data_IF_764006149447
#
_entry.id   IF_764006149447
#
_cell.length_a   1.000
_cell.length_b   1.000
_cell.length_c   1.000
_cell.angle_alpha   90.00
_cell.angle_beta   90.00
_cell.angle_gamma   90.00
#
_symmetry.space_group_name_H-M   'P 1'
#
loop_
_entity.id
_entity.type
_entity.pdbx_description
1 polymer ?
#
# COMPACT_ATOMS: atom_id res chain seq x y z
N UNK A 1 -30.70 26.22 -43.07
CA UNK A 1 -29.88 26.57 -42.03
C UNK A 1 -28.66 25.23 -42.15
N UNK A 2 -27.85 24.74 -42.53
CA UNK A 2 -26.49 23.83 -42.39
C UNK A 2 -26.03 24.21 -40.88
N UNK A 3 -26.35 22.68 -40.17
CA UNK A 3 -26.17 22.48 -39.22
C UNK A 3 -24.17 22.27 -39.37
N UNK A 4 -23.95 23.03 -38.31
CA UNK A 4 -22.25 23.04 -38.32
C UNK A 4 -21.78 21.88 -37.84
N UNK A 5 -20.96 20.85 -38.24
CA UNK A 5 -20.96 19.48 -37.67
C UNK A 5 -19.11 19.98 -36.43
N UNK A 6 -19.09 20.12 -35.22
CA UNK A 6 -18.02 19.90 -34.31
C UNK A 6 -17.52 18.29 -34.12
N UNK A 7 -16.36 17.78 -34.20
CA UNK A 7 -15.79 16.82 -33.67
C UNK A 7 -14.88 16.74 -32.42
N UNK A 8 -14.52 16.69 -32.05
CA UNK A 8 -13.62 16.41 -30.69
C UNK A 8 -13.05 15.17 -30.54
N UNK A 9 -12.00 15.41 -31.18
CA UNK A 9 -10.57 14.39 -31.44
C UNK A 9 -10.23 14.12 -30.42
N UNK A 10 -9.95 13.12 -29.53
CA UNK A 10 -9.24 12.83 -28.55
C UNK A 10 -8.27 14.22 -27.52
N UNK A 11 -8.22 13.69 -26.22
CA UNK A 11 -8.34 14.41 -25.11
C UNK A 11 -6.67 13.65 -25.04
N UNK A 12 -5.62 13.93 -25.06
CA UNK A 12 -4.15 13.46 -24.70
C UNK A 12 -3.90 14.54 -23.34
N UNK A 13 -3.64 13.23 -21.74
CA UNK A 13 -3.53 14.02 -21.20
C UNK A 13 -1.91 14.17 -21.11
N UNK A 14 -1.02 15.06 -21.22
CA UNK A 14 0.43 14.91 -21.04
C UNK A 14 0.72 16.14 -19.82
N UNK A 15 1.33 14.91 -18.68
CA UNK A 15 1.97 15.47 -17.39
C UNK A 15 3.13 15.53 -17.86
N UNK A 16 3.61 17.07 -17.94
CA UNK A 16 5.29 17.69 -18.33
C UNK A 16 5.44 17.62 -16.73
N UNK A 17 6.80 16.54 -16.87
CA UNK A 17 7.35 16.94 -15.55
C UNK A 17 8.79 18.05 -15.92
N UNK A 18 8.39 19.36 -15.08
CA UNK A 18 9.61 19.79 -15.08
C UNK A 18 10.79 19.65 -14.54
N UNK A 19 11.93 19.73 -15.35
CA UNK A 19 13.16 18.97 -14.88
C UNK A 19 14.10 20.64 -14.84
N UNK A 20 14.17 21.36 -13.75
CA UNK A 20 15.08 22.22 -13.38
C UNK A 20 16.48 22.07 -13.68
N UNK A 21 16.97 22.67 -14.69
CA UNK A 21 18.26 22.63 -14.94
C UNK A 21 18.96 23.27 -13.87
N UNK A 22 19.98 22.90 -12.66
CA UNK A 22 20.88 22.79 -11.95
C UNK A 22 22.20 23.71 -12.52
N UNK A 23 21.88 25.44 -12.80
CA UNK A 23 23.44 25.95 -13.51
C UNK A 23 24.49 25.73 -12.40
N UNK A 24 25.67 24.79 -13.00
CA UNK A 24 26.99 24.68 -11.86
C UNK A 24 27.53 26.67 -12.09
N UNK A 25 27.56 27.33 -11.01
CA UNK A 25 28.78 28.51 -10.85
C UNK A 25 29.60 27.85 -9.86
N UNK A 26 30.88 27.83 -10.78
CA UNK A 26 32.55 27.68 -10.06
C UNK A 26 32.38 29.36 -9.22
N UNK A 27 33.46 29.63 -8.58
CA UNK A 27 34.22 29.88 -8.10
C UNK A 27 34.81 31.13 -6.67
N UNK A 28 35.66 30.79 -5.98
CA UNK A 28 36.13 31.32 -5.44
C UNK A 28 35.96 32.19 -4.03
N UNK A 29 36.50 31.57 -2.68
CA UNK A 29 37.16 32.52 -1.57
C UNK A 29 36.39 32.17 -0.33
N UNK A 30 37.28 31.31 0.57
CA UNK A 30 37.28 30.95 1.71
C UNK A 30 37.09 32.37 2.67
N UNK A 31 35.90 32.57 3.28
CA UNK A 31 35.54 33.26 4.38
C UNK A 31 34.93 32.75 5.22
N UNK A 32 34.89 32.59 6.80
CA UNK A 32 34.00 31.83 7.62
C UNK A 32 32.83 32.99 7.68
N UNK A 33 31.34 32.66 7.83
CA UNK A 33 30.17 33.33 8.31
C UNK A 33 29.92 33.02 9.72
N UNK A 34 30.18 33.93 10.58
CA UNK A 34 29.46 33.70 11.99
C UNK A 34 28.04 33.72 12.04
N UNK A 35 27.29 32.56 13.09
CA UNK A 35 26.60 32.04 12.99
C UNK A 35 24.85 33.17 13.35
N UNK A 36 24.68 33.55 12.74
CA UNK A 36 23.03 33.73 12.87
C UNK A 36 21.70 32.83 12.35
N UNK A 37 21.39 32.75 13.34
CA UNK A 37 20.42 31.41 13.19
C UNK A 37 19.14 32.25 12.24
N UNK A 38 19.10 32.12 11.09
CA UNK A 38 17.79 32.38 10.30
C UNK A 38 17.05 31.18 10.84
N UNK A 39 15.80 31.84 11.91
CA UNK A 39 14.52 30.91 11.76
C UNK A 39 14.07 30.38 10.73
N UNK A 40 13.92 29.88 10.11
CA UNK A 40 12.87 28.99 9.01
C UNK A 40 11.65 29.31 9.17
N UNK A 41 10.75 30.37 8.95
CA UNK A 41 9.24 29.69 8.89
C UNK A 41 9.22 28.97 8.07
N UNK A 42 8.88 27.59 8.46
CA UNK A 42 8.19 27.21 7.58
C UNK A 42 6.56 27.69 7.04
N UNK A 43 6.96 28.11 5.85
CA UNK A 43 5.69 27.99 4.63
C UNK A 43 4.73 27.06 4.94
N UNK A 44 3.49 27.14 5.71
CA UNK A 44 2.58 26.19 5.28
C UNK A 44 2.26 26.01 3.57
N UNK A 45 2.85 24.26 3.34
CA UNK A 45 2.28 24.07 2.13
C UNK A 45 0.68 24.12 1.80
N UNK A 46 0.26 25.06 0.87
CA UNK A 46 -0.45 25.24 0.25
C UNK A 46 -1.43 23.80 -0.20
N UNK A 47 -2.74 23.60 0.69
CA UNK A 47 -3.38 22.38 0.16
C UNK A 47 -3.58 22.41 -1.07
N UNK A 48 -3.52 21.19 -1.77
CA UNK A 48 -3.63 20.94 -3.42
C UNK A 48 -4.87 21.44 -3.83
N UNK A 49 -4.95 22.10 -4.55
CA UNK A 49 -6.11 22.77 -5.46
C UNK A 49 -6.90 21.47 -6.30
N UNK A 50 -8.67 21.53 -6.02
CA UNK A 50 -9.31 20.79 -6.61
C UNK A 50 -9.38 20.70 -8.22
N UNK A 51 -8.27 21.58 -8.81
CA UNK A 51 -8.41 21.86 -10.37
C UNK A 51 -7.75 21.18 -10.71
N UNK A 52 -7.76 20.97 -12.11
CA UNK A 52 -6.75 19.84 -13.02
C UNK A 52 -6.98 20.37 -14.65
N UNK A 53 -5.65 20.45 -15.24
CA UNK A 53 -5.59 20.69 -16.69
C UNK A 53 -6.57 19.82 -17.68
N UNK A 54 -7.08 20.22 -18.61
CA UNK A 54 -7.82 19.48 -19.83
C UNK A 54 -7.44 19.86 -20.91
N UNK A 55 -7.10 19.11 -21.71
CA UNK A 55 -6.84 19.59 -23.16
C UNK A 55 -7.45 18.82 -24.24
N UNK A 56 -7.83 19.64 -25.29
CA UNK A 56 -8.37 19.40 -26.24
C UNK A 56 -8.07 19.53 -27.89
N UNK A 57 -8.35 19.03 -28.37
CA UNK A 57 -8.40 19.32 -30.07
C UNK A 57 -10.09 19.52 -30.76
N UNK A 58 -10.23 20.89 -30.96
CA UNK A 58 -11.20 20.94 -31.52
C UNK A 58 -11.50 21.00 -33.37
N UNK A 59 -12.28 20.48 -34.15
CA UNK A 59 -12.27 20.55 -35.28
C UNK A 59 -13.73 20.97 -35.74
N UNK A 60 -13.84 21.64 -36.90
CA UNK A 60 -15.05 22.13 -37.37
C UNK A 60 -14.82 21.65 -39.39
N UNK A 61 -15.99 21.23 -39.59
CA UNK A 61 -15.89 20.42 -40.78
C UNK A 61 -14.85 20.10 -41.30
N UNK A 62 -14.14 19.18 -40.37
CA UNK A 62 -13.05 18.42 -41.29
C UNK A 62 -11.59 19.41 -40.80
N UNK A 63 -12.03 20.84 -40.76
CA UNK A 63 -10.94 21.70 -40.47
C UNK A 63 -10.23 22.41 -38.39
N UNK A 64 -9.66 22.49 -38.18
CA UNK A 64 -8.83 23.17 -36.95
C UNK A 64 -9.19 24.18 -36.68
N UNK A 65 -10.20 24.35 -35.64
CA UNK A 65 -10.78 25.62 -35.14
C UNK A 65 -9.30 26.53 -35.04
N UNK A 66 -9.41 27.80 -35.23
CA UNK A 66 -8.94 29.17 -34.64
C UNK A 66 -9.59 29.81 -34.51
N UNK A 67 -9.79 30.23 -33.26
CA UNK A 67 -10.60 31.12 -32.86
C UNK A 67 -10.87 31.43 -30.90
N UNK A 68 -11.67 32.43 -30.51
CA UNK A 68 -11.83 32.27 -28.62
C UNK A 68 -12.83 32.15 -28.78
N UNK A 69 -13.45 30.91 -28.07
CA UNK A 69 -14.70 30.13 -27.65
C UNK A 69 -15.07 30.35 -26.53
N UNK A 70 -16.30 30.50 -26.18
CA UNK A 70 -16.98 29.86 -24.96
C UNK A 70 -17.26 28.77 -24.71
N UNK A 71 -16.83 28.09 -23.63
CA UNK A 71 -17.04 26.76 -23.69
C UNK A 71 -17.42 26.27 -21.95
N UNK A 72 -18.31 25.38 -21.73
CA UNK A 72 -19.07 25.09 -20.60
C UNK A 72 -18.69 23.73 -20.46
N UNK A 73 -18.28 23.31 -19.62
CA UNK A 73 -18.22 21.88 -18.90
C UNK A 73 -19.01 21.27 -17.62
N UNK A 74 -19.07 19.97 -17.87
CA UNK A 74 -20.25 20.02 -16.80
C UNK A 74 -19.76 18.25 -16.53
N UNK A 75 -19.59 17.77 -15.57
CA UNK A 75 -19.36 16.50 -14.97
C UNK A 75 -20.78 15.77 -14.68
N UNK A 76 -21.13 14.53 -15.10
CA UNK A 76 -22.02 13.30 -14.88
C UNK A 76 -21.59 12.27 -14.00
N UNK A 77 -22.32 11.48 -13.93
CA UNK A 77 -22.19 10.22 -12.98
C UNK A 77 -22.42 9.17 -14.32
N UNK A 78 -23.07 9.34 -15.36
CA UNK A 78 -22.98 8.51 -15.95
C UNK A 78 -23.39 9.19 -17.65
N UNK A 79 -22.90 8.38 -18.61
CA UNK A 79 -22.49 8.39 -20.09
C UNK A 79 -23.53 9.49 -20.88
N UNK A 80 -24.96 8.93 -20.43
CA UNK A 80 -26.07 9.46 -20.82
C UNK A 80 -27.37 9.44 -19.57
N UNK A 81 -28.32 10.53 -19.70
CA UNK A 81 -28.66 10.99 -18.31
C UNK A 81 -28.18 10.72 -17.43
N UNK A 82 -28.84 10.42 -16.24
CA UNK A 82 -27.92 10.58 -15.00
C UNK A 82 -27.84 12.30 -13.99
N UNK A 83 -27.03 12.11 -13.27
CA UNK A 83 -26.90 13.42 -12.11
C UNK A 83 -25.61 14.42 -12.67
N UNK A 84 -25.77 15.37 -12.95
CA UNK A 84 -25.08 16.45 -12.95
C UNK A 84 -24.19 16.75 -11.44
N UNK A 85 -22.78 16.44 -11.71
CA UNK A 85 -21.90 16.78 -9.96
C UNK A 85 -21.47 17.96 -10.08
N UNK A 86 -21.17 18.79 -11.47
CA UNK A 86 -20.76 19.69 -11.06
C UNK A 86 -20.72 20.34 -12.32
N UNK A 87 -20.11 21.93 -12.31
CA UNK A 87 -19.88 22.38 -13.82
C UNK A 87 -18.71 23.76 -13.76
N UNK A 88 -17.75 23.98 -14.61
CA UNK A 88 -17.03 24.63 -14.99
C UNK A 88 -17.13 25.65 -16.45
N UNK A 89 -17.43 27.11 -16.24
CA UNK A 89 -17.39 27.70 -17.42
C UNK A 89 -16.27 28.60 -17.51
N UNK A 90 -16.08 28.67 -18.88
CA UNK A 90 -14.76 29.65 -19.23
C UNK A 90 -14.87 30.67 -20.51
N UNK A 91 -15.08 31.73 -20.26
CA UNK A 91 -15.09 32.77 -21.28
C UNK A 91 -13.97 32.63 -22.17
N UNK A 92 -14.08 32.96 -23.29
CA UNK A 92 -13.47 33.03 -24.75
C UNK A 92 -12.21 32.31 -24.79
N UNK A 93 -11.84 31.01 -24.55
CA UNK A 93 -11.02 29.92 -24.26
C UNK A 93 -9.93 30.20 -26.16
N UNK A 94 -9.20 30.87 -25.73
CA UNK A 94 -8.18 30.31 -27.32
C UNK A 94 -7.79 29.22 -28.01
N UNK A 95 -8.36 28.76 -28.63
CA UNK A 95 -8.27 27.41 -29.92
C UNK A 95 -6.74 27.85 -30.63
N UNK A 96 -6.22 26.94 -30.79
CA UNK A 96 -4.88 27.75 -32.16
C UNK A 96 -4.98 26.26 -32.54
N UNK A 97 -4.68 25.90 -33.89
CA UNK A 97 -4.44 24.85 -34.74
C UNK A 97 -5.93 23.51 -34.44
N UNK A 98 -6.74 23.99 -34.21
CA UNK A 98 -7.87 23.22 -33.06
C UNK A 98 -7.16 22.79 -31.76
N UNK A 99 -6.58 23.00 -30.89
CA UNK A 99 -5.45 23.09 -29.64
C UNK A 99 -6.32 23.94 -28.72
N UNK A 100 -6.63 23.37 -27.88
CA UNK A 100 -7.32 24.40 -26.80
C UNK A 100 -6.58 23.76 -25.16
N UNK A 101 -6.29 24.57 -24.56
CA UNK A 101 -6.25 24.24 -22.98
C UNK A 101 -6.77 24.95 -21.67
N UNK A 102 -7.75 24.40 -20.81
CA UNK A 102 -8.22 24.88 -19.85
C UNK A 102 -8.14 24.56 -18.45
N UNK A 103 -8.07 24.80 -17.17
CA UNK A 103 -7.73 24.20 -15.74
C UNK A 103 -9.39 24.45 -15.27
N UNK A 104 -9.96 23.08 -15.13
CA UNK A 104 -11.17 22.51 -14.55
C UNK A 104 -11.20 22.89 -13.16
N UNK A 105 -12.31 23.07 -12.32
CA UNK A 105 -12.11 22.55 -11.11
C UNK A 105 -14.00 22.44 -10.70
N UNK A 106 -14.02 21.71 -10.57
CA UNK A 106 -15.50 20.96 -10.23
C UNK A 106 -15.59 20.63 -8.83
N UNK A 107 -14.93 21.52 -7.95
CA UNK A 107 -15.06 21.31 -6.61
C UNK A 107 -14.49 19.92 -6.04
N UNK A 108 -14.28 19.69 -4.48
CA UNK A 108 -13.54 18.79 -3.71
C UNK A 108 -14.52 17.45 -3.92
N UNK A 109 -16.31 17.47 -3.19
CA UNK A 109 -16.35 16.50 -3.72
C UNK A 109 -16.69 15.84 -4.86
N UNK A 110 -16.22 16.23 -6.14
CA UNK A 110 -16.66 15.72 -8.05
C UNK A 110 -16.02 14.57 -7.74
N UNK A 111 -14.55 13.87 -7.43
CA UNK A 111 -14.03 13.07 -7.47
C UNK A 111 -13.91 12.22 -6.39
N UNK A 112 -15.16 10.87 -6.13
CA UNK A 112 -14.74 10.04 -5.07
C UNK A 112 -14.92 8.97 -5.39
N UNK A 113 -14.23 8.47 -6.61
CA UNK A 113 -13.30 7.01 -7.13
C UNK A 113 -14.57 6.31 -7.76
N UNK A 114 -15.55 7.26 -8.29
CA UNK A 114 -17.02 6.91 -9.20
C UNK A 114 -16.56 6.93 -10.25
N UNK A 115 -16.75 6.25 -11.37
CA UNK A 115 -16.91 6.46 -12.99
C UNK A 115 -17.61 8.60 -13.11
N UNK A 116 -17.01 8.97 -13.85
CA UNK A 116 -17.16 10.60 -14.06
C UNK A 116 -17.37 10.83 -16.23
N UNK A 117 -18.52 11.10 -16.83
CA UNK A 117 -18.29 11.63 -17.93
C UNK A 117 -18.48 13.21 -18.26
N UNK A 118 -17.61 13.63 -18.75
CA UNK A 118 -17.20 15.06 -19.20
C UNK A 118 -18.23 15.68 -20.20
N UNK A 119 -19.07 16.53 -20.12
CA UNK A 119 -20.23 16.93 -21.30
C UNK A 119 -19.13 18.58 -21.55
N UNK A 120 -19.27 18.65 -22.69
CA UNK A 120 -18.36 20.03 -23.13
C UNK A 120 -19.59 20.43 -24.21
N UNK A 121 -19.76 21.74 -24.00
CA UNK A 121 -21.01 22.96 -25.16
C UNK A 121 -19.91 23.76 -25.07
N UNK A 122 -19.64 24.43 -26.29
CA UNK A 122 -19.34 25.51 -26.99
C UNK A 122 -19.88 26.11 -28.25
N UNK A 123 -19.58 27.90 -27.63
CA UNK A 123 -19.28 28.70 -28.70
C UNK A 123 -18.92 29.87 -29.11
N UNK A 124 -18.66 29.57 -30.57
CA UNK A 124 -17.49 30.35 -30.87
C UNK A 124 -17.96 31.30 -31.39
N UNK A 125 -19.23 31.74 -31.88
CA UNK A 125 -20.11 32.95 -32.09
C UNK A 125 -20.64 33.91 -31.67
N UNK A 126 -20.15 33.41 -30.59
CA UNK A 126 -20.84 34.67 -29.08
C UNK A 126 -22.33 35.01 -29.32
N UNK A 127 -22.96 34.04 -29.68
CA UNK A 127 -24.47 34.29 -30.57
C UNK A 127 -25.58 33.64 -28.99
N UNK A 128 -25.03 32.85 -28.06
CA UNK A 128 -25.18 32.08 -26.79
C UNK A 128 -26.32 30.91 -27.36
N UNK A 129 -25.43 30.08 -28.58
CA UNK A 129 -26.10 28.74 -28.98
C UNK A 129 -24.99 28.42 -28.41
N UNK A 130 -24.86 26.99 -27.89
CA UNK A 130 -24.02 25.97 -27.33
C UNK A 130 -23.87 25.01 -28.35
N UNK A 131 -22.78 24.68 -28.97
CA UNK A 131 -23.30 23.41 -29.73
C UNK A 131 -22.86 22.11 -28.69
N UNK A 132 -23.43 20.80 -28.38
CA UNK A 132 -22.66 20.05 -27.92
C UNK A 132 -22.14 19.13 -28.60
N UNK A 133 -21.03 18.98 -27.86
CA UNK A 133 -19.84 18.24 -28.44
C UNK A 133 -20.12 16.61 -27.71
N UNK A 134 -21.06 16.35 -26.86
CA UNK A 134 -21.25 15.02 -26.31
C UNK A 134 -20.34 14.89 -24.97
N UNK A 135 -20.46 13.50 -24.51
CA UNK A 135 -20.05 13.39 -23.19
C UNK A 135 -18.69 12.07 -23.22
N UNK A 136 -17.90 12.64 -22.78
CA UNK A 136 -16.40 12.36 -22.74
C UNK A 136 -16.20 11.59 -21.31
N UNK A 137 -15.67 10.00 -21.48
CA UNK A 137 -15.82 9.22 -19.90
C UNK A 137 -14.01 9.76 -19.43
N UNK A 138 -14.09 10.75 -18.46
CA UNK A 138 -12.77 10.35 -17.72
C UNK A 138 -11.70 9.75 -17.41
N UNK A 139 -10.70 9.16 -17.67
CA UNK A 139 -9.96 8.18 -17.21
C UNK A 139 -9.28 8.60 -15.79
N UNK A 140 -8.13 7.49 -15.69
CA UNK A 140 -7.43 7.50 -14.62
C UNK A 140 -6.57 9.31 -13.88
N UNK A 141 -6.17 10.04 -14.99
CA UNK A 141 -5.64 11.08 -14.10
C UNK A 141 -6.23 12.30 -13.46
N UNK A 142 -7.69 12.37 -13.62
CA UNK A 142 -8.12 13.21 -12.32
C UNK A 142 -8.59 12.42 -10.98
N UNK A 143 -8.48 10.89 -11.09
CA UNK A 143 -8.15 10.09 -9.85
C UNK A 143 -7.38 10.24 -9.10
N UNK A 144 -6.25 10.57 -9.64
CA UNK A 144 -4.91 11.36 -8.72
C UNK A 144 -5.46 11.65 -7.69
N UNK A 145 -6.08 13.28 -7.72
CA UNK A 145 -6.81 13.81 -6.55
C UNK A 145 -7.48 13.20 -5.97
N UNK A 146 -8.30 11.83 -6.24
CA UNK A 146 -8.95 11.23 -5.44
C UNK A 146 -7.99 10.39 -4.81
N UNK A 147 -6.92 9.64 -4.61
CA UNK A 147 -5.97 9.43 -3.99
C UNK A 147 -5.73 9.79 -3.21
N UNK A 148 -5.53 11.44 -3.25
CA UNK A 148 -5.23 12.19 -2.28
C UNK A 148 -6.07 11.94 -1.19
N UNK A 149 -7.77 11.94 -1.42
CA UNK A 149 -9.01 12.56 -0.37
C UNK A 149 -9.27 11.05 -0.45
N UNK A 150 -9.52 9.97 -0.80
CA UNK A 150 -9.80 8.39 -0.48
C UNK A 150 -9.24 7.86 0.95
N UNK A 151 -9.41 8.54 2.35
CA UNK A 151 -9.38 7.70 3.38
C UNK A 151 -8.12 7.00 3.57
N UNK A 152 -6.63 7.89 2.53
CA UNK A 152 -5.38 7.45 3.00
C UNK A 152 -5.22 8.78 4.06
N UNK A 153 -4.34 8.18 5.64
CA UNK A 153 -4.39 9.06 6.22
C UNK A 153 -4.02 10.90 5.87
N UNK A 154 -4.82 11.24 6.43
CA UNK A 154 -4.50 12.62 6.39
C UNK A 154 -2.94 13.27 6.69
N UNK A 155 -2.17 12.39 7.69
CA UNK A 155 -0.96 13.05 7.80
C UNK A 155 -0.16 11.66 7.47
N UNK A 156 1.04 12.77 6.73
CA UNK A 156 2.37 12.00 6.56
C UNK A 156 3.62 11.88 6.56
N UNK A 157 4.70 10.77 7.14
CA UNK A 157 5.64 11.09 7.44
C UNK A 157 6.29 10.18 6.91
N UNK A 158 7.64 10.96 6.38
CA UNK A 158 8.70 10.14 5.55
C UNK A 158 9.83 9.99 5.94
N UNK A 159 10.32 8.74 5.96
CA UNK A 159 11.67 8.26 6.81
C UNK A 159 12.41 7.71 5.32
N UNK A 160 13.08 8.47 5.16
CA UNK A 160 14.44 8.20 4.27
C UNK A 160 15.87 8.19 4.58
N UNK A 161 16.86 7.48 3.94
CA UNK A 161 18.13 7.64 4.69
C UNK A 161 18.81 9.09 4.10
N UNK A 162 18.55 10.27 3.69
CA UNK A 162 18.03 10.93 3.59
C UNK A 162 17.30 11.74 2.64
N UNK A 163 16.92 13.33 3.16
CA UNK A 163 16.12 14.21 2.64
C UNK A 163 14.19 13.75 2.76
N UNK A 164 14.27 12.76 4.01
CA UNK A 164 13.16 12.37 4.53
C UNK A 164 12.92 13.41 5.91
N UNK A 165 11.31 13.45 6.42
CA UNK A 165 11.24 14.18 7.83
C UNK A 165 12.32 13.40 9.19
N UNK A 166 12.89 11.57 8.86
CA UNK A 166 13.24 11.29 9.53
C UNK A 166 14.10 10.11 8.90
N UNK A 167 14.87 9.74 9.65
CA UNK A 167 15.80 8.80 9.05
C UNK A 167 16.27 7.47 9.59
N UNK A 168 15.10 7.36 10.80
CA UNK A 168 14.88 6.06 11.60
C UNK A 168 13.13 5.55 11.54
N UNK A 169 12.61 4.26 11.21
CA UNK A 169 11.17 4.08 11.32
C UNK A 169 10.49 4.20 12.69
N UNK A 170 11.77 3.81 13.64
CA UNK A 170 10.91 3.67 14.93
C UNK A 170 10.98 5.20 15.82
N UNK A 171 11.56 5.91 15.31
CA UNK A 171 11.63 7.49 15.07
C UNK A 171 10.69 8.35 14.95
N UNK A 172 10.38 7.81 13.79
CA UNK A 172 9.31 7.94 13.10
C UNK A 172 7.65 7.86 13.63
N UNK A 173 7.14 7.04 13.73
CA UNK A 173 6.38 6.46 15.11
C UNK A 173 6.11 7.04 16.03
N UNK A 174 7.15 6.96 16.58
CA UNK A 174 7.33 7.64 17.92
C UNK A 174 7.63 8.96 17.94
N UNK A 175 7.45 9.88 17.64
CA UNK A 175 6.90 10.91 17.15
C UNK A 175 5.67 11.66 16.84
N UNK A 176 4.84 10.64 16.46
CA UNK A 176 3.12 10.78 15.97
C UNK A 176 2.81 10.53 17.44
N UNK A 177 2.31 11.31 18.11
CA UNK A 177 1.57 11.41 19.83
C UNK A 177 0.10 11.25 20.07
N UNK A 178 -0.65 11.93 18.46
CA UNK A 178 -2.42 11.85 18.38
C UNK A 178 -3.10 11.14 17.51
N UNK A 179 -2.36 10.12 17.18
CA UNK A 179 -3.02 8.78 16.09
C UNK A 179 -4.13 8.38 16.62
N UNK A 180 -5.40 8.69 15.94
CA UNK A 180 -6.75 7.74 16.65
C UNK A 180 -7.56 7.90 15.28
N UNK A 181 -8.60 7.10 15.42
CA UNK A 181 -9.63 6.38 14.35
C UNK A 181 -9.83 7.55 13.42
N UNK A 182 -10.24 8.52 13.80
CA UNK A 182 -10.43 9.89 12.76
C UNK A 182 -9.01 10.87 12.75
N UNK A 183 -7.85 10.53 13.19
CA UNK A 183 -6.52 11.18 13.07
C UNK A 183 -5.25 10.19 12.69
N UNK A 184 -5.46 9.13 11.46
CA UNK A 184 -4.57 8.23 10.78
C UNK A 184 -3.75 8.86 9.89
N UNK A 185 -2.16 7.87 10.76
CA UNK A 185 -0.45 8.85 9.85
C UNK A 185 -0.13 7.49 8.67
N UNK A 186 0.11 8.28 7.92
CA UNK A 186 1.34 6.78 7.33
C UNK A 186 2.08 7.02 7.42
N UNK A 187 3.30 6.44 7.82
CA UNK A 187 5.05 6.53 7.88
C UNK A 187 5.21 5.61 6.49
N UNK A 188 5.68 6.59 5.55
CA UNK A 188 5.75 6.10 4.62
C UNK A 188 7.52 5.92 4.63
N UNK A 189 7.99 4.83 3.64
CA UNK A 189 9.56 4.61 4.01
C UNK A 189 10.36 4.39 2.77
N UNK A 190 10.99 5.20 1.95
CA UNK A 190 12.21 5.03 1.08
C UNK A 190 12.33 4.08 1.24
N UNK A 191 12.96 3.37 -0.59
CA UNK A 191 14.05 2.43 -0.42
C UNK A 191 15.47 2.88 0.43
N UNK A 192 15.65 1.84 0.94
CA UNK A 192 16.91 1.94 2.07
C UNK A 192 17.08 0.10 2.44
N UNK A 193 17.73 -0.25 3.46
CA UNK A 193 17.91 -1.20 4.57
C UNK A 193 17.82 0.32 5.69
N UNK A 194 17.14 -0.52 6.99
CA UNK A 194 16.92 -0.14 8.39
C UNK A 194 16.69 -1.05 9.09
N UNK A 195 18.02 -0.90 9.57
CA UNK A 195 18.36 -1.86 10.89
C UNK A 195 18.03 -1.65 11.83
N UNK A 196 16.53 -1.81 12.69
CA UNK A 196 16.36 -1.62 13.97
C UNK A 196 15.40 -2.47 14.32
N UNK A 197 14.66 -2.52 15.05
CA UNK A 197 13.06 -2.91 15.98
C UNK A 197 12.50 -2.17 15.84
N UNK A 198 11.25 -2.20 15.50
CA UNK A 198 9.76 -1.19 14.84
C UNK A 198 8.73 -1.91 15.72
N UNK A 199 8.43 -0.98 16.51
CA UNK A 199 7.02 -1.32 17.09
C UNK A 199 5.86 -0.55 16.53
N UNK A 200 4.83 -0.84 16.14
CA UNK A 200 3.85 0.03 15.28
C UNK A 200 3.14 0.78 16.82
N UNK A 201 2.32 1.64 16.27
CA UNK A 201 1.21 2.16 17.29
C UNK A 201 -0.14 1.99 16.77
N UNK A 202 -1.31 2.25 17.44
CA UNK A 202 -2.14 1.65 16.80
C UNK A 202 -2.92 3.52 15.42
N UNK A 203 -3.56 3.04 14.51
CA UNK A 203 -3.94 4.00 13.90
C UNK A 203 -2.73 4.67 13.03
N UNK A 204 -1.26 4.42 13.13
CA UNK A 204 -0.05 4.46 12.52
C UNK A 204 0.24 3.16 11.85
N UNK A 205 -0.29 4.04 9.88
CA UNK A 205 0.33 2.34 8.53
C UNK A 205 1.17 3.05 8.37
N UNK A 206 2.17 1.94 8.05
CA UNK A 206 3.72 1.99 7.34
C UNK A 206 3.47 1.23 6.24
N UNK A 207 4.29 1.85 5.23
CA UNK A 207 4.27 1.43 3.74
C UNK A 207 5.81 1.91 3.44
N UNK A 208 6.35 0.50 2.60
CA UNK A 208 7.61 0.91 1.80
C UNK A 208 7.09 1.17 0.41
N UNK A 209 8.30 1.47 -0.17
CA UNK A 209 8.36 1.78 -1.71
C UNK A 209 8.72 0.41 -2.25
N UNK A 210 8.23 -0.72 -1.96
CA UNK A 210 8.08 -2.38 -2.53
C UNK A 210 9.03 -2.98 -1.39
N UNK A 211 8.71 -4.72 -1.81
CA UNK A 211 9.13 -5.84 -0.85
C UNK A 211 11.06 -5.96 -1.65
N UNK A 212 11.56 -5.51 -2.47
CA UNK A 212 12.99 -5.78 -2.68
C UNK A 212 13.48 -4.27 -1.90
N UNK A 213 12.72 -2.91 -2.68
CA UNK A 213 13.82 -1.47 -1.98
C UNK A 213 13.64 -1.55 -0.41
N UNK A 214 12.70 -1.29 0.37
CA UNK A 214 12.50 -1.21 1.48
C UNK A 214 12.56 -2.19 2.47
N UNK A 215 13.56 -2.26 3.02
CA UNK A 215 14.04 -3.98 3.73
C UNK A 215 14.06 -2.89 5.43
N UNK A 216 13.41 -3.64 6.58
CA UNK A 216 13.63 -3.50 7.68
C UNK A 216 14.05 -4.33 8.74
N UNK A 217 15.17 -4.59 8.93
CA UNK A 217 15.88 -5.89 9.40
C UNK A 217 16.47 -5.82 11.01
N UNK A 218 16.55 -6.74 11.78
CA UNK A 218 16.99 -6.57 13.16
C UNK A 218 17.73 -7.82 13.16
N UNK A 219 18.72 -8.20 14.37
CA UNK A 219 19.11 -9.22 14.92
C UNK A 219 18.27 -10.03 15.83
N UNK A 220 17.11 -9.04 16.53
CA UNK A 220 16.38 -9.41 17.97
C UNK A 220 16.20 -10.59 18.21
N UNK A 221 16.75 -11.19 19.24
CA UNK A 221 15.66 -12.48 19.87
C UNK A 221 15.33 -12.63 21.13
N UNK A 222 14.22 -13.65 21.67
CA UNK A 222 13.59 -14.01 22.60
C UNK A 222 13.41 -15.20 22.79
N UNK A 223 13.61 -14.95 24.50
CA UNK A 223 13.48 -16.26 25.01
C UNK A 223 12.31 -16.65 25.48
N UNK A 224 11.51 -16.05 25.74
CA UNK A 224 10.01 -15.95 26.07
C UNK A 224 8.84 -16.81 24.92
N UNK A 225 7.87 -17.42 25.47
CA UNK A 225 7.04 -18.19 24.77
C UNK A 225 5.53 -18.10 24.74
N UNK A 226 4.47 -17.30 24.26
CA UNK A 226 4.72 -16.74 22.80
C UNK A 226 6.00 -15.77 23.09
N UNK A 227 6.44 -15.48 22.16
CA UNK A 227 7.53 -14.58 21.87
C UNK A 227 6.60 -12.70 22.27
N UNK A 228 7.56 -12.14 22.72
CA UNK A 228 7.09 -10.55 22.86
C UNK A 228 7.83 -9.33 22.03
N UNK A 229 9.37 -10.12 21.62
CA UNK A 229 9.90 -9.31 20.82
C UNK A 229 9.82 -9.70 19.16
N UNK A 230 9.94 -9.04 18.11
CA UNK A 230 10.54 -9.48 16.81
C UNK A 230 11.31 -8.34 16.15
N UNK A 231 11.20 -8.35 15.07
CA UNK A 231 12.14 -7.07 13.91
C UNK A 231 10.80 -5.94 13.74
N UNK A 232 9.64 -6.09 13.71
CA UNK A 232 8.46 -5.33 13.18
C UNK A 232 7.26 -6.11 14.33
N UNK A 233 6.97 -5.12 15.28
CA UNK A 233 5.62 -5.70 16.23
C UNK A 233 4.29 -4.68 15.88
N UNK A 234 3.38 -5.48 14.81
CA UNK A 234 2.05 -4.77 14.45
C UNK A 234 1.46 -4.28 15.87
N UNK A 235 0.46 -3.07 15.68
CA UNK A 235 -0.40 -2.91 16.29
C UNK A 235 -1.81 -2.84 16.10
N UNK A 236 -3.13 -2.77 16.94
CA UNK A 236 -4.04 -2.51 16.21
C UNK A 236 -4.64 -1.60 15.23
N UNK A 237 -5.47 -1.70 14.49
CA UNK A 237 -6.09 -0.25 13.94
C UNK A 237 -4.86 -0.15 12.52
N UNK A 238 -3.94 -1.21 11.68
CA UNK A 238 -2.52 -0.58 11.15
C UNK A 238 -2.97 -1.20 10.30
N UNK A 239 -2.10 -0.83 9.41
CA UNK A 239 -1.64 -1.58 7.85
C UNK A 239 -0.19 -1.52 7.53
N UNK A 240 0.62 -2.92 7.51
CA UNK A 240 1.68 -3.19 6.73
C UNK A 240 1.60 -3.11 5.54
N UNK A 241 2.45 -1.86 4.41
CA UNK A 241 2.85 -2.74 3.20
C UNK A 241 3.88 -2.58 2.67
N UNK A 242 4.02 -2.89 1.47
CA UNK A 242 5.24 -2.94 0.15
C UNK A 242 6.87 -3.01 0.84
N UNK A 243 6.69 -3.82 1.72
CA UNK A 243 8.32 -3.96 2.43
C UNK A 243 8.68 -5.30 3.02
N UNK A 244 9.83 -5.64 2.64
CA UNK A 244 10.54 -6.83 3.75
C UNK A 244 10.82 -6.32 5.05
N UNK A 245 10.61 -7.26 5.72
CA UNK A 245 10.56 -7.48 7.44
C UNK A 245 11.89 -8.63 7.49
N UNK A 246 12.74 -8.43 8.11
CA UNK A 246 14.04 -9.48 7.78
C UNK A 246 14.64 -9.51 9.48
N UNK A 247 14.53 -10.91 10.34
CA UNK A 247 15.28 -10.76 11.55
C UNK A 247 16.46 -12.41 10.99
N UNK A 248 18.24 -11.85 11.36
CA UNK A 248 18.49 -12.64 11.96
C UNK A 248 19.71 -13.01 12.84
N UNK A 249 18.56 -13.02 13.76
CA UNK A 249 19.13 -12.98 15.09
C UNK A 249 19.61 -14.33 15.34
N UNK A 250 20.51 -14.87 16.59
CA UNK A 250 20.76 -16.22 16.25
C UNK A 250 20.44 -17.11 18.14
N UNK A 251 19.27 -16.46 18.59
CA UNK A 251 18.95 -16.91 19.77
C UNK A 251 18.05 -17.88 19.65
N UNK A 252 17.23 -18.33 20.91
CA UNK A 252 16.08 -19.35 21.45
C UNK A 252 14.70 -19.09 19.60
N UNK A 253 14.72 -17.94 19.94
CA UNK A 253 13.48 -17.68 18.91
C UNK A 253 13.73 -16.03 18.19
N UNK A 254 13.79 -16.31 17.22
CA UNK A 254 13.84 -15.32 15.87
C UNK A 254 12.35 -14.83 15.09
N UNK A 255 12.10 -13.70 15.38
CA UNK A 255 10.95 -13.31 15.16
C UNK A 255 10.84 -12.26 14.04
N UNK A 256 10.70 -12.28 12.65
CA UNK A 256 10.54 -11.34 11.71
C UNK A 256 9.48 -10.13 11.65
N UNK A 257 8.07 -10.71 11.52
CA UNK A 257 6.65 -9.95 12.43
C UNK A 257 5.75 -10.37 12.81
N UNK A 258 5.83 -9.97 13.83
CA UNK A 258 4.70 -9.97 15.21
C UNK A 258 3.24 -9.69 15.46
N UNK A 259 2.51 -10.18 15.36
CA UNK A 259 0.97 -9.47 16.50
C UNK A 259 0.73 -10.43 17.44
N UNK A 260 0.73 -9.23 18.63
CA UNK A 260 0.35 -9.74 20.11
C UNK A 260 -0.97 -9.52 20.45
N UNK A 261 -1.75 -8.42 20.02
CA UNK A 261 -2.72 -7.80 20.42
C UNK A 261 -3.87 -7.98 20.11
N UNK A 262 -4.79 -7.84 20.88
CA UNK A 262 -6.43 -8.21 20.03
C UNK A 262 -6.84 -6.56 19.22
N UNK A 263 -6.72 -7.44 17.87
CA UNK A 263 -6.61 -6.48 17.19
C UNK A 263 -7.63 -6.82 16.18
N UNK A 264 -8.77 -5.91 15.50
CA UNK A 264 -9.48 -5.92 14.53
C UNK A 264 -9.25 -5.17 13.33
N UNK A 265 -9.19 -5.11 12.41
CA UNK A 265 -8.69 -4.85 11.58
C UNK A 265 -7.30 -4.11 11.04
N UNK A 266 -6.40 -5.30 11.26
CA UNK A 266 -5.04 -4.83 10.61
C UNK A 266 -4.85 -5.67 9.30
N UNK A 267 -3.93 -4.98 8.89
CA UNK A 267 -4.04 -5.58 7.07
C UNK A 267 -2.75 -5.58 6.88
N UNK A 268 -1.84 -6.40 6.40
CA UNK A 268 -0.55 -6.81 5.76
C UNK A 268 -0.47 -6.94 4.49
N UNK A 269 -0.18 -6.45 3.33
CA UNK A 269 -0.08 -6.66 2.06
C UNK A 269 0.78 -6.35 1.24
N UNK A 270 1.38 -7.18 0.34
CA UNK A 270 2.53 -7.21 -0.11
C UNK A 270 4.02 -7.18 0.55
N UNK A 271 3.60 -8.02 1.52
CA UNK A 271 5.43 -7.72 2.31
C UNK A 271 5.85 -9.40 2.27
N UNK A 272 7.03 -9.05 2.48
CA UNK A 272 8.00 -10.35 2.69
C UNK A 272 8.53 -10.29 4.05
N UNK A 273 7.82 -11.50 5.05
CA UNK A 273 8.38 -11.84 6.16
C UNK A 273 9.46 -12.82 6.23
N UNK A 274 11.41 -12.59 6.78
CA UNK A 274 11.85 -13.44 6.69
C UNK A 274 12.81 -13.45 7.86
N UNK A 275 12.39 -14.87 8.16
CA UNK A 275 13.35 -15.34 9.56
C UNK A 275 14.87 -16.04 9.00
N UNK A 276 15.97 -16.06 9.42
CA UNK A 276 16.68 -16.44 8.96
C UNK A 276 18.13 -16.65 10.18
N UNK A 277 18.71 -17.64 9.81
CA UNK A 277 20.28 -17.71 10.36
C UNK A 277 20.48 -19.17 11.05
N UNK A 278 21.50 -19.02 12.38
CA UNK A 278 21.83 -20.65 13.32
C UNK A 278 21.27 -20.23 14.48
N UNK A 279 20.11 -20.08 14.53
CA UNK A 279 19.08 -19.87 16.25
C UNK A 279 18.87 -21.06 16.21
N UNK A 280 17.50 -21.06 17.06
CA UNK A 280 17.19 -22.39 17.67
C UNK A 280 15.74 -22.28 16.55
N UNK A 281 14.84 -21.76 16.86
CA UNK A 281 13.53 -21.61 16.06
C UNK A 281 13.61 -20.05 15.31
N UNK A 282 12.91 -20.34 13.98
CA UNK A 282 12.60 -18.99 13.66
C UNK A 282 11.27 -19.15 12.95
N UNK A 283 10.70 -17.50 12.62
CA UNK A 283 9.31 -17.17 12.79
C UNK A 283 8.90 -16.15 11.68
N UNK A 284 8.57 -16.73 10.47
CA UNK A 284 8.77 -15.59 9.86
C UNK A 284 7.65 -14.50 10.04
N UNK A 285 6.25 -15.36 10.56
CA UNK A 285 5.21 -14.34 10.37
C UNK A 285 4.86 -14.99 12.04
N UNK A 286 3.89 -14.37 13.55
CA UNK A 286 3.58 -15.11 14.48
C UNK A 286 2.90 -14.48 14.93
N UNK A 287 1.72 -14.75 14.56
CA UNK A 287 0.46 -14.29 14.92
C UNK A 287 -0.10 -14.86 16.52
N UNK A 288 -0.22 -14.13 17.62
CA UNK A 288 -0.85 -14.59 18.76
C UNK A 288 -1.80 -13.32 19.39
N UNK A 289 -3.15 -13.58 20.07
CA UNK A 289 -3.77 -12.81 20.74
C UNK A 289 -5.36 -13.49 20.71
N UNK A 290 -5.87 -13.26 21.39
CA UNK A 290 -7.68 -13.74 21.80
C UNK A 290 -8.42 -12.48 20.83
N UNK A 291 -9.45 -12.97 20.54
CA UNK A 291 -10.68 -12.00 19.30
C UNK A 291 -9.73 -11.15 18.44
N UNK A 292 -8.43 -11.70 17.82
CA UNK A 292 -7.59 -11.10 16.73
C UNK A 292 -8.22 -11.26 15.54
N UNK A 293 -8.41 -10.11 14.81
CA UNK A 293 -8.75 -10.23 13.34
C UNK A 293 -7.64 -9.55 12.35
N UNK A 294 -7.40 -10.50 11.72
CA UNK A 294 -5.70 -10.12 10.47
C UNK A 294 -6.09 -10.60 9.43
N UNK A 295 -5.95 -9.90 8.14
CA UNK A 295 -5.83 -10.10 6.73
C UNK A 295 -4.05 -10.11 6.61
N UNK A 296 -3.88 -11.13 5.69
CA UNK A 296 -2.53 -10.98 5.20
C UNK A 296 -3.19 -11.66 3.72
N UNK A 297 -2.74 -10.55 2.86
CA UNK A 297 -2.59 -10.22 1.22
C UNK A 297 -1.58 -10.56 0.35
N UNK A 298 -1.39 -11.33 -0.20
CA UNK A 298 -0.32 -12.12 -0.56
C UNK A 298 0.96 -11.26 0.15
N UNK A 299 0.92 -12.09 0.81
CA UNK A 299 2.58 -12.14 2.20
C UNK A 299 2.90 -13.48 1.87
N UNK A 300 4.37 -13.03 1.91
CA UNK A 300 5.80 -14.45 1.75
C UNK A 300 6.43 -14.35 2.73
N UNK A 301 5.99 -15.76 3.56
CA UNK A 301 6.56 -16.04 5.32
C UNK A 301 7.63 -16.71 4.57
N UNK A 302 8.84 -16.60 4.78
CA UNK A 302 10.30 -17.77 5.01
C UNK A 302 11.14 -17.59 6.55
N UNK A 303 10.79 -18.93 6.53
CA UNK A 303 12.35 -19.18 7.85
C UNK A 303 12.57 -20.50 7.49
N UNK A 304 13.83 -20.30 7.95
CA UNK A 304 14.96 -21.05 7.49
C UNK A 304 16.35 -20.95 7.63
N UNK A 305 17.12 -22.34 8.06
CA UNK A 305 18.57 -22.42 8.94
C UNK A 305 18.88 -22.55 10.23
N UNK A 306 17.14 -22.56 10.63
CA UNK A 306 17.00 -22.64 12.31
C UNK A 306 17.39 -24.08 12.32
N UNK A 307 18.32 -24.47 13.99
CA UNK A 307 18.49 -26.12 14.03
C UNK A 307 17.36 -26.64 14.65
N UNK A 308 16.00 -25.74 15.30
CA UNK A 308 15.07 -26.43 15.71
C UNK A 308 14.13 -26.20 14.37
N UNK A 309 12.71 -25.60 14.68
CA UNK A 309 11.79 -25.49 14.11
C UNK A 309 11.91 -24.22 13.38
N UNK A 310 11.26 -24.46 12.19
CA UNK A 310 11.03 -23.19 11.12
C UNK A 310 9.84 -22.94 10.26
N UNK A 311 9.16 -22.21 11.10
CA UNK A 311 8.01 -21.36 10.64
C UNK A 311 7.80 -20.50 9.72
N UNK A 312 7.08 -20.82 8.17
CA UNK A 312 6.39 -19.31 7.31
C UNK A 312 5.87 -18.37 8.55
N UNK A 313 4.56 -19.19 8.54
CA UNK A 313 3.44 -18.73 9.55
C UNK A 313 3.14 -19.59 11.00
N UNK A 314 2.84 -19.16 12.12
CA UNK A 314 2.79 -19.39 13.32
C UNK A 314 1.43 -18.96 13.38
N UNK A 315 0.43 -19.67 14.10
CA UNK A 315 -0.94 -18.83 14.61
C UNK A 315 -1.66 -19.54 15.43
N UNK A 316 -1.89 -18.43 16.98
CA UNK A 316 -2.39 -19.37 18.00
C UNK A 316 -2.92 -18.84 18.91
N UNK A 317 -3.42 -19.11 20.30
CA UNK A 317 -4.46 -18.22 21.11
C UNK A 317 -5.68 -17.62 20.49
N UNK A 318 -6.98 -18.00 20.03
CA UNK A 318 -7.71 -17.88 19.59
C UNK A 318 -7.86 -16.78 18.21
N UNK A 319 -6.60 -16.47 17.81
CA UNK A 319 -6.47 -15.50 16.78
C UNK A 319 -7.35 -16.23 15.49
N UNK A 320 -7.90 -14.96 14.70
CA UNK A 320 -8.53 -14.93 13.90
C UNK A 320 -8.13 -14.56 12.41
N UNK A 321 -7.64 -15.54 11.89
CA UNK A 321 -6.33 -15.01 10.40
C UNK A 321 -6.99 -15.25 9.01
N UNK A 322 -7.00 -13.96 7.76
CA UNK A 322 -7.83 -14.45 7.01
C UNK A 322 -6.05 -14.47 6.14
N UNK A 323 -6.06 -15.28 5.15
CA UNK A 323 -4.85 -15.50 4.21
C UNK A 323 -5.83 -15.32 2.80
N UNK A 324 -4.84 -14.12 2.05
CA UNK A 324 -5.69 -14.05 0.45
C UNK A 324 -4.09 -14.10 -0.36
N UNK A 325 -4.24 -15.46 -0.92
CA UNK A 325 -3.02 -15.26 -1.44
C UNK A 325 -1.32 -16.01 -0.88
N UNK A 326 -0.40 -15.10 -1.20
CA UNK A 326 0.60 -15.57 -0.63
C UNK A 326 1.47 -16.65 -0.44
N UNK A 327 2.79 -16.94 0.40
CA UNK A 327 3.43 -18.13 0.22
C UNK A 327 3.83 -18.50 1.52
N UNK A 328 3.67 -19.43 2.58
CA UNK A 328 4.56 -19.42 3.81
C UNK A 328 5.56 -20.73 3.47
N UNK A 329 6.50 -20.54 3.68
CA UNK A 329 7.79 -21.54 4.10
C UNK A 329 8.79 -21.79 5.00
N UNK A 330 8.51 -22.98 5.88
CA UNK A 330 9.37 -23.24 6.88
C UNK A 330 10.46 -24.49 6.58
N UNK A 331 11.55 -23.97 6.73
CA UNK A 331 12.58 -25.11 6.13
C UNK A 331 13.93 -25.57 6.46
N UNK A 332 13.88 -26.39 6.72
CA UNK A 332 15.65 -26.93 7.47
C UNK A 332 15.05 -27.22 8.72
N UNK A 333 16.72 -27.43 9.98
CA UNK A 333 16.45 -27.58 10.80
C UNK A 333 15.68 -29.02 11.13
N UNK A 334 15.29 -29.36 12.54
CA UNK A 334 14.52 -30.50 13.00
C UNK A 334 13.02 -30.67 11.97
N UNK A 335 12.27 -29.39 11.78
CA UNK A 335 10.95 -29.53 11.15
C UNK A 335 10.77 -28.11 10.42
N UNK A 336 9.94 -28.38 9.24
CA UNK A 336 9.57 -27.22 8.71
C UNK A 336 8.13 -27.13 8.52
N UNK A 337 7.72 -25.86 8.82
CA UNK A 337 6.29 -26.15 8.99
C UNK A 337 6.09 -24.73 7.94
N UNK A 338 4.96 -24.97 6.82
CA UNK A 338 4.39 -23.85 6.14
C UNK A 338 3.79 -22.90 6.80
N UNK A 339 2.78 -23.42 7.11
CA UNK A 339 1.69 -22.57 8.26
C UNK A 339 1.76 -23.88 9.47
N UNK A 340 1.59 -23.65 10.31
CA UNK A 340 1.15 -24.00 11.81
C UNK A 340 -0.01 -23.57 12.45
N UNK A 341 -0.71 -24.22 13.06
CA UNK A 341 -2.59 -23.33 13.71
C UNK A 341 -2.48 -24.12 14.66
N UNK A 342 -2.31 -23.44 16.21
CA UNK A 342 -2.84 -24.21 17.42
C UNK A 342 -3.71 -23.19 18.90
N UNK A 343 -4.57 -24.15 19.57
CA UNK A 343 -5.25 -23.64 20.41
C UNK A 343 -6.85 -23.33 19.92
N UNK A 344 -7.16 -22.88 21.33
CA UNK A 344 -8.98 -23.11 20.96
C UNK A 344 -9.14 -22.30 20.56
N UNK A 345 -10.13 -21.90 19.81
CA UNK A 345 -10.65 -20.72 19.17
C UNK A 345 -9.83 -20.09 17.97
N UNK A 346 -8.91 -20.19 17.42
CA UNK A 346 -8.15 -20.30 16.60
C UNK A 346 -8.71 -20.40 15.12
N UNK A 347 -8.99 -19.92 14.27
CA UNK A 347 -9.25 -19.68 12.78
C UNK A 347 -8.82 -19.26 11.75
N UNK A 348 -8.62 -19.88 10.63
CA UNK A 348 -7.57 -19.82 9.44
C UNK A 348 -8.29 -19.96 8.68
N UNK A 349 -8.78 -18.87 8.02
CA UNK A 349 -9.63 -19.00 5.99
C UNK A 349 -8.42 -18.63 5.60
N UNK A 350 -8.36 -19.42 4.15
CA UNK A 350 -6.77 -19.22 3.73
C UNK A 350 -7.25 -19.50 1.85
N UNK A 351 -7.21 -18.43 1.02
CA UNK A 351 -7.56 -18.73 -0.32
C UNK A 351 -6.41 -18.13 -1.31
N UNK A 352 -5.95 -19.60 -1.72
CA UNK A 352 -5.22 -19.67 -2.83
C UNK A 352 -3.62 -19.41 -2.53
N UNK A 353 -3.78 -19.89 -1.20
CA UNK A 353 -2.56 -20.13 -0.44
C UNK A 353 -1.65 -21.03 -0.61
N UNK A 354 -0.55 -20.51 -0.94
CA UNK A 354 0.88 -21.72 -0.56
C UNK A 354 1.40 -22.02 0.56
N UNK A 355 1.87 -23.03 0.96
CA UNK A 355 2.11 -23.40 2.33
C UNK A 355 2.95 -24.79 1.99
N UNK A 356 4.68 -24.87 2.32
CA UNK A 356 5.50 -25.49 2.17
C UNK A 356 6.49 -25.79 2.85
N UNK A 357 6.15 -26.99 4.08
CA UNK A 357 7.14 -27.27 4.90
C UNK A 357 8.39 -28.05 4.04
N UNK A 358 9.85 -27.61 4.20
CA UNK A 358 11.12 -28.38 3.79
C UNK A 358 12.19 -28.34 4.06
N UNK A 359 13.06 -29.75 3.72
CA UNK A 359 14.32 -30.23 4.40
C UNK A 359 14.28 -29.99 5.74
N UNK A 360 13.77 -30.16 6.63
CA UNK A 360 13.67 -30.95 8.02
C UNK A 360 13.91 -32.28 8.10
N UNK A 361 14.89 -32.05 9.24
CA UNK A 361 15.77 -33.38 9.36
C UNK A 361 14.75 -34.50 9.63
N UNK A 362 13.38 -34.48 10.51
CA UNK A 362 12.83 -35.44 10.94
C UNK A 362 11.16 -35.25 10.64
N UNK A 363 10.68 -34.40 10.13
CA UNK A 363 9.79 -33.97 10.07
C UNK A 363 9.30 -32.95 9.33
N UNK A 364 7.71 -32.54 7.90
CA UNK A 364 7.62 -31.30 7.49
C UNK A 364 6.23 -31.31 7.02
N UNK A 365 5.63 -30.44 7.32
CA UNK A 365 4.38 -29.91 7.28
C UNK A 365 3.73 -28.97 6.87
N UNK A 366 3.23 -28.81 4.76
CA UNK A 366 2.58 -27.84 4.68
C UNK A 366 1.78 -26.99 5.79
N UNK A 367 0.77 -27.38 6.02
CA UNK A 367 -0.24 -26.78 7.37
C UNK A 367 0.00 -28.22 8.30
N UNK A 368 -0.16 -27.80 9.42
CA UNK A 368 -0.41 -28.68 10.99
C UNK A 368 -1.13 -27.65 11.38
N UNK A 369 -2.59 -28.47 11.57
CA UNK A 369 -3.45 -28.32 12.37
C UNK A 369 -3.41 -28.60 13.83
N UNK A 370 -2.96 -28.31 14.87
CA UNK A 370 -2.93 -28.69 16.66
C UNK A 370 -3.68 -27.98 17.64
N UNK A 371 -4.19 -29.25 18.15
CA UNK A 371 -5.60 -28.88 18.87
C UNK A 371 -6.38 -28.39 18.63
N UNK A 372 -8.08 -27.83 19.17
CA UNK A 372 -8.85 -27.22 18.73
C UNK A 372 -9.11 -26.19 17.94
N UNK A 373 -8.40 -26.18 16.81
CA UNK A 373 -8.51 -25.31 15.88
C UNK A 373 -9.36 -24.93 14.82
N UNK A 374 -9.75 -24.34 13.77
CA UNK A 374 -10.71 -24.19 12.79
C UNK A 374 -10.16 -23.90 11.30
N UNK A 375 -10.26 -24.28 10.57
CA UNK A 375 -9.27 -24.09 9.33
C UNK A 375 -10.47 -24.69 8.36
N UNK A 376 -10.81 -23.22 7.59
CA UNK A 376 -11.31 -23.70 5.99
C UNK A 376 -9.94 -22.69 4.82
N UNK A 377 -10.45 -24.10 4.32
CA UNK A 377 -9.53 -23.73 2.65
C UNK A 377 -10.17 -23.47 1.34
N UNK A 378 -9.91 -22.25 0.84
CA UNK A 378 -10.33 -22.14 -0.75
C UNK A 378 -9.38 -22.35 -1.59
N UNK A 379 -9.06 -23.56 -2.07
CA UNK A 379 -8.09 -23.69 -3.08
C UNK A 379 -6.41 -23.66 -2.12
N UNK A 380 -5.27 -23.69 -3.19
CA UNK A 380 -3.69 -23.33 -2.77
C UNK A 380 -3.44 -24.38 -2.89
N UNK A 381 -1.89 -24.47 -2.23
CA UNK A 381 -1.57 -25.81 -2.43
C UNK A 381 0.06 -26.08 -1.21
N UNK A 382 -0.92 -27.17 -0.48
CA UNK A 382 -0.07 -27.67 0.72
C UNK A 382 1.04 -28.45 0.44
N UNK A 383 2.12 -28.62 0.76
CA UNK A 383 3.09 -29.54 0.20
C UNK A 383 4.48 -29.50 1.37
N UNK A 384 4.57 -31.13 1.50
CA UNK A 384 6.15 -31.29 2.15
C UNK A 384 7.05 -32.38 1.61
N UNK A 385 8.33 -31.86 1.94
CA UNK A 385 9.32 -32.59 1.51
C UNK A 385 10.25 -32.95 2.18
N UNK A 386 11.31 -33.80 1.43
CA UNK A 386 12.81 -33.81 2.47
C UNK A 386 13.08 -34.01 3.37
N UNK A 387 11.93 -34.38 4.14
CA UNK A 387 12.36 -34.98 5.52
C UNK A 387 13.13 -36.39 5.41
N UNK A 388 13.64 -36.69 6.59
CA UNK A 388 14.19 -38.20 7.10
C UNK A 388 13.07 -38.95 7.12
N UNK A 389 12.09 -39.23 7.91
CA UNK A 389 11.15 -39.77 8.39
C UNK A 389 9.32 -39.45 8.01
N UNK A 390 9.16 -38.06 7.93
CA UNK A 390 7.59 -37.82 7.79
C UNK A 390 7.54 -36.62 7.13
N UNK A 391 6.67 -36.78 5.95
CA UNK A 391 6.27 -35.27 5.20
C UNK A 391 4.96 -35.55 4.62
N UNK A 392 4.44 -34.41 5.33
CA UNK A 392 2.36 -34.43 5.53
C UNK A 392 1.75 -33.41 4.65
N UNK A 393 1.81 -32.75 3.61
CA UNK A 393 0.83 -31.69 2.79
C UNK A 393 0.03 -30.99 3.99
N UNK A 394 -1.03 -31.59 4.42
CA UNK A 394 -1.57 -31.64 5.54
C UNK A 394 -2.14 -32.44 6.53
N UNK A 395 -1.88 -32.28 8.16
CA UNK A 395 -2.41 -32.44 9.38
C UNK A 395 -3.18 -32.17 9.78
N UNK A 396 -4.15 -32.82 10.69
CA UNK A 396 -5.14 -32.56 11.80
C UNK A 396 -4.77 -33.15 12.92
N UNK A 397 -4.31 -32.40 13.87
CA UNK A 397 -4.32 -33.23 15.49
C UNK A 397 -4.88 -33.30 16.25
N UNK A 398 -5.48 -33.72 17.37
CA UNK A 398 -6.20 -33.33 18.26
C UNK A 398 -7.31 -32.53 18.44
N UNK A 399 -8.04 -32.87 17.71
CA UNK A 399 -9.88 -32.25 17.38
C UNK A 399 -9.92 -31.31 16.39
N UNK A 400 -8.79 -31.12 15.55
CA UNK A 400 -8.73 -29.54 14.68
C UNK A 400 -9.65 -30.20 13.80
N UNK A 401 -10.64 -29.10 13.10
CA UNK A 401 -11.20 -29.34 12.15
C UNK A 401 -10.87 -28.68 10.64
N UNK A 402 -11.18 -29.01 9.55
CA UNK A 402 -10.88 -29.05 8.50
C UNK A 402 -11.66 -28.98 7.37
N UNK A 403 -11.93 -27.73 6.88
CA UNK A 403 -13.05 -27.75 5.45
C UNK A 403 -12.28 -27.54 4.53
N UNK A 404 -12.12 -28.26 3.58
CA UNK A 404 -11.71 -27.77 2.05
C UNK A 404 -11.96 -27.99 0.86
#
# INVERSE_FOLDING_TARGET
MKRKQFLLVGALILATLLVSSIALAQDGGLQSPSSSARALTTAALAPLGTSFTYQGRLDQNGSPVNDACDMSFRLYDAASMGTEIGSDFHAGVPITNGLFTVNLDFGAGAFNGDRRWLEIKIDCEEDGTYADLGRQELTAAPYALYAVKSGGPENVVTVAKSGGDYTSVQTAIDSITDAAADNTYLVWVAPGVYVEQVTMKPYVHLQGAGQEATIITSTVTDASFPPTQATLTLAQDTSLRDLTVGNSGTGSRNVALLATTDTTQTLVADVTARAHGAGTSYYATFLTGGDMGITLQNVTGLAENGIGNNFGLYISNGTVATLRGGSFTGRGGSRGYGIYTRGSNTTLVAEGVTALGENGGTENFGLYNYDPTTTTLHGGSFTARGAGSDNRGIYNYNHASLEA
#
